data_IF_893186468380
#
_entry.id   IF_893186468380
#
_cell.length_a   1.000
_cell.length_b   1.000
_cell.length_c   1.000
_cell.angle_alpha   90.00
_cell.angle_beta   90.00
_cell.angle_gamma   90.00
#
_symmetry.space_group_name_H-M   'P 1'
#
loop_
_entity.id
_entity.type
_entity.pdbx_description
1 polymer ?
#
# COMPACT_ATOMS: atom_id res chain seq x y z
N UNK A 1 22.29 -11.17 10.79
CA UNK A 1 21.31 -12.25 10.12
C UNK A 1 20.33 -11.72 10.06
N UNK A 2 19.24 -11.86 8.25
CA UNK A 2 17.77 -11.06 8.60
C UNK A 2 17.08 -12.07 8.78
N UNK A 3 15.58 -11.74 9.43
CA UNK A 3 15.03 -12.32 9.04
C UNK A 3 14.32 -13.90 8.06
N UNK A 4 14.32 -13.13 6.96
CA UNK A 4 14.02 -13.52 5.75
C UNK A 4 15.29 -14.50 5.30
N UNK A 5 16.28 -14.55 5.82
CA UNK A 5 17.67 -15.67 5.67
C UNK A 5 17.35 -16.63 6.45
N UNK A 6 16.84 -16.76 7.59
CA UNK A 6 16.76 -17.68 8.58
C UNK A 6 15.12 -18.38 8.14
N UNK A 7 14.44 -17.58 7.27
CA UNK A 7 12.96 -18.18 6.98
C UNK A 7 13.78 -19.53 5.64
N UNK A 8 14.60 -18.92 4.85
CA UNK A 8 15.07 -19.30 3.80
C UNK A 8 15.94 -20.52 3.90
N UNK A 9 16.63 -20.67 5.15
CA UNK A 9 17.77 -21.68 5.78
C UNK A 9 16.91 -22.59 6.08
N UNK A 10 15.57 -22.23 7.03
CA UNK A 10 14.50 -23.58 7.33
C UNK A 10 14.02 -24.14 6.47
N UNK A 11 13.64 -23.44 5.42
CA UNK A 11 13.53 -24.28 4.15
C UNK A 11 14.11 -25.63 3.70
N UNK A 12 15.18 -24.62 3.42
CA UNK A 12 16.54 -25.51 2.61
C UNK A 12 16.77 -27.11 3.72
N UNK A 13 16.70 -26.63 5.15
CA UNK A 13 16.72 -27.56 6.04
C UNK A 13 15.78 -28.54 6.26
N UNK A 14 14.71 -28.53 5.70
CA UNK A 14 13.78 -29.50 5.28
C UNK A 14 13.28 -29.46 4.03
N UNK A 15 14.70 -29.97 3.12
CA UNK A 15 14.57 -30.36 1.70
C UNK A 15 13.25 -29.31 1.07
N UNK A 16 12.68 -28.26 1.35
CA UNK A 16 11.92 -27.24 0.92
C UNK A 16 13.07 -26.04 0.11
N UNK A 17 12.68 -26.05 -1.25
CA UNK A 17 12.97 -24.81 -1.84
C UNK A 17 11.90 -23.83 -2.01
N UNK A 18 11.93 -22.87 -1.01
CA UNK A 18 11.24 -21.39 -0.80
C UNK A 18 11.62 -20.91 -1.87
N UNK A 19 11.04 -20.64 -3.38
CA UNK A 19 11.03 -19.09 -4.51
C UNK A 19 9.68 -18.78 -4.98
N UNK A 20 8.92 -18.07 -3.90
CA UNK A 20 7.66 -17.71 -4.39
C UNK A 20 8.07 -16.99 -5.58
N UNK A 21 6.98 -16.73 -6.33
CA UNK A 21 6.70 -16.16 -8.03
C UNK A 21 6.42 -14.43 -7.24
N UNK A 22 5.83 -14.38 -6.26
CA UNK A 22 5.14 -12.94 -5.39
C UNK A 22 5.66 -12.64 -4.33
N UNK A 23 6.12 -11.71 -3.79
CA UNK A 23 6.12 -11.10 -2.37
C UNK A 23 5.63 -10.11 -2.18
N UNK A 24 4.06 -9.90 -1.41
CA UNK A 24 3.62 -8.54 -0.78
C UNK A 24 4.35 -8.87 0.60
N UNK A 25 4.71 -7.45 0.49
CA UNK A 25 5.59 -6.65 2.21
C UNK A 25 5.14 -5.00 2.22
N UNK A 26 4.81 -4.50 3.25
CA UNK A 26 4.82 -3.99 3.23
C UNK A 26 6.30 -2.60 2.67
N UNK A 27 5.65 -1.08 2.57
CA UNK A 27 6.37 -0.07 1.72
C UNK A 27 7.96 0.22 2.80
N UNK A 28 8.37 -0.40 3.30
CA UNK A 28 9.28 -0.86 4.41
C UNK A 28 10.55 -1.16 3.52
N UNK A 29 11.41 -0.19 3.03
CA UNK A 29 12.40 0.02 2.18
C UNK A 29 13.60 -1.14 2.65
N UNK A 30 14.22 -1.03 3.89
CA UNK A 30 14.65 -1.96 4.42
C UNK A 30 14.17 -3.94 4.26
N UNK A 31 13.01 -4.05 4.44
CA UNK A 31 12.24 -5.06 4.13
C UNK A 31 12.50 -5.87 2.47
N UNK A 32 12.57 -4.15 1.92
CA UNK A 32 11.91 -5.06 0.57
C UNK A 32 13.75 -5.39 -0.20
N UNK A 33 14.36 -4.26 0.09
CA UNK A 33 15.97 -4.85 -0.59
C UNK A 33 16.33 -5.91 0.42
N UNK A 34 15.79 -6.24 1.41
CA UNK A 34 16.63 -7.85 1.77
C UNK A 34 15.87 -8.73 1.00
N UNK A 35 14.39 -8.35 0.57
CA UNK A 35 13.65 -9.42 0.24
C UNK A 35 14.22 -9.74 -1.38
N UNK A 36 14.49 -8.30 -1.88
CA UNK A 36 15.01 -8.76 -3.19
C UNK A 36 16.64 -9.34 -3.50
N UNK A 37 17.59 -9.76 -2.56
CA UNK A 37 18.77 -9.93 -2.07
C UNK A 37 18.46 -11.11 -1.91
N UNK A 38 17.43 -11.96 -1.35
CA UNK A 38 17.39 -13.19 -0.71
C UNK A 38 16.30 -14.06 -1.72
N UNK A 39 15.40 -13.17 -2.61
CA UNK A 39 14.85 -14.28 -3.35
C UNK A 39 14.78 -13.13 -4.68
N UNK A 40 15.79 -12.95 -5.33
CA UNK A 40 16.21 -12.15 -6.38
C UNK A 40 14.82 -12.44 -7.89
N UNK A 41 14.28 -13.53 -8.08
CA UNK A 41 13.53 -13.55 -8.50
C UNK A 41 11.97 -13.59 -8.31
N UNK A 42 11.81 -13.33 -6.99
CA UNK A 42 10.32 -13.31 -6.86
C UNK A 42 9.88 -11.46 -7.36
N UNK A 43 9.11 -11.28 -8.29
CA UNK A 43 8.15 -10.40 -7.93
C UNK A 43 7.40 -9.64 -6.44
N UNK A 44 8.46 -8.64 -6.36
CA UNK A 44 8.03 -7.69 -5.02
C UNK A 44 6.81 -6.49 -5.01
N UNK A 45 5.87 -6.87 -4.54
CA UNK A 45 4.45 -6.23 -4.43
C UNK A 45 4.31 -5.32 -2.94
N UNK A 46 3.96 -4.39 -3.29
CA UNK A 46 3.12 -3.55 -1.62
C UNK A 46 2.16 -3.98 -1.53
N UNK A 47 1.80 -4.09 0.04
CA UNK A 47 1.12 -4.35 0.88
C UNK A 47 -0.43 -3.13 0.49
N UNK A 48 -1.19 -3.73 -0.06
CA UNK A 48 -2.74 -2.95 -0.12
C UNK A 48 -3.24 -2.59 0.70
N UNK A 49 -3.65 -4.36 2.00
CA UNK A 49 -4.26 -4.10 2.90
C UNK A 49 -3.63 -3.02 4.02
N UNK A 50 -2.20 -2.98 4.22
CA UNK A 50 -1.30 -2.21 5.00
C UNK A 50 -1.59 -0.90 4.85
N UNK A 51 -1.16 -0.39 3.23
CA UNK A 51 -1.44 1.08 3.31
C UNK A 51 -2.83 1.48 3.49
N UNK A 52 -4.11 1.02 2.98
CA UNK A 52 -5.52 1.25 3.06
C UNK A 52 -5.54 1.21 4.56
N UNK A 53 -4.64 1.00 6.04
CA UNK A 53 -5.08 1.08 7.09
C UNK A 53 -4.43 2.24 7.94
N UNK A 54 -2.97 2.41 7.02
CA UNK A 54 -2.68 3.61 7.31
C UNK A 54 -3.17 4.77 6.68
N UNK A 55 -3.95 4.49 5.78
CA UNK A 55 -4.32 6.05 5.16
C UNK A 55 -6.01 5.98 5.97
N UNK A 56 -6.49 5.28 6.87
CA UNK A 56 -7.34 4.77 7.89
C UNK A 56 -7.41 5.57 8.84
N UNK A 57 -6.17 5.12 9.37
CA UNK A 57 -5.23 5.76 10.69
C UNK A 57 -5.22 7.35 10.90
N UNK A 58 -4.57 7.23 9.47
CA UNK A 58 -4.29 8.74 9.12
C UNK A 58 -5.54 10.04 9.03
N UNK A 59 -6.67 9.76 8.71
CA UNK A 59 -7.94 10.11 8.59
C UNK A 59 -8.35 9.87 9.35
N UNK A 60 -8.46 9.34 10.56
CA UNK A 60 -8.65 9.33 12.13
C UNK A 60 -8.39 10.30 12.63
N UNK A 61 -6.89 10.69 12.56
CA UNK A 61 -5.79 11.41 13.40
C UNK A 61 -6.38 12.56 13.12
N UNK A 62 -6.98 13.01 11.62
CA UNK A 62 -7.54 13.91 11.12
C UNK A 62 -8.49 14.81 11.66
N UNK A 63 -9.57 13.49 12.15
CA UNK A 63 -10.69 13.70 12.95
C UNK A 63 -12.05 13.46 11.76
N UNK A 64 -11.13 12.93 10.71
CA UNK A 64 -12.55 12.93 9.58
C UNK A 64 -13.37 11.82 9.89
N UNK A 65 -12.81 11.00 11.11
CA UNK A 65 -13.71 9.61 11.19
C UNK A 65 -15.55 9.44 10.90
N UNK A 66 -15.73 10.69 11.40
CA UNK A 66 -17.42 10.80 11.43
C UNK A 66 -17.96 10.99 10.39
N UNK A 67 -17.21 12.07 9.48
CA UNK A 67 -17.39 12.20 8.35
C UNK A 67 -17.78 10.68 7.21
N UNK A 68 -16.24 10.29 7.08
CA UNK A 68 -15.80 9.22 6.69
C UNK A 68 -17.37 7.80 6.91
N UNK A 69 -18.32 7.97 8.22
CA UNK A 69 -18.63 7.18 8.21
C UNK A 69 -19.85 7.23 7.93
N UNK A 70 -20.19 8.60 7.64
CA UNK A 70 -21.54 9.24 7.83
C UNK A 70 -22.13 9.63 6.60
N UNK A 71 -20.60 9.29 5.15
CA UNK A 71 -20.96 10.10 4.08
C UNK A 71 -21.95 9.06 3.17
N UNK A 72 -22.81 9.58 1.99
CA UNK A 72 -23.27 8.47 1.50
C UNK A 72 -22.27 8.60 0.38
N UNK A 73 -22.43 7.27 -0.61
CA UNK A 73 -22.03 6.14 -0.99
C UNK A 73 -21.94 7.03 -2.86
N UNK A 74 -22.87 7.50 -3.19
CA UNK A 74 -23.20 8.65 -4.14
C UNK A 74 -22.72 10.00 -4.21
N UNK A 75 -22.34 10.45 -3.38
CA UNK A 75 -21.19 11.71 -2.84
C UNK A 75 -20.25 12.00 -3.50
N UNK A 76 -19.77 12.09 -4.67
CA UNK A 76 -18.48 12.32 -5.36
C UNK A 76 -17.92 13.36 -4.82
N UNK A 77 -18.37 14.69 -3.89
CA UNK A 77 -17.38 15.36 -3.10
C UNK A 77 -17.26 14.85 -1.67
N UNK A 78 -17.20 13.72 -0.86
CA UNK A 78 -17.55 13.20 0.20
C UNK A 78 -15.62 13.37 0.44
N UNK A 79 -15.89 13.14 2.24
CA UNK A 79 -14.44 12.48 2.71
C UNK A 79 -14.03 11.10 2.35
N UNK A 80 -15.63 10.32 1.84
CA UNK A 80 -14.98 8.84 1.75
C UNK A 80 -14.50 8.57 0.18
N UNK A 81 -15.30 9.49 -0.44
CA UNK A 81 -14.68 9.48 -2.15
C UNK A 81 -13.55 9.74 -2.13
N UNK A 82 -12.87 11.04 -1.58
CA UNK A 82 -11.72 11.14 -1.38
C UNK A 82 -10.71 10.11 -1.01
N UNK A 83 -11.00 9.94 0.31
CA UNK A 83 -10.39 8.53 1.03
C UNK A 83 -10.13 7.30 -0.34
N UNK A 84 -11.37 7.02 -1.05
CA UNK A 84 -10.94 5.96 -2.30
C UNK A 84 -10.25 6.58 -3.43
N UNK A 85 -10.74 7.60 -3.99
CA UNK A 85 -9.45 8.58 -4.96
C UNK A 85 -8.22 8.08 -4.45
N UNK A 86 -7.25 8.73 -3.05
CA UNK A 86 -6.33 8.63 -2.78
C UNK A 86 -5.83 7.35 -2.33
N UNK A 87 -6.49 6.27 -1.82
CA UNK A 87 -6.37 4.67 -1.96
C UNK A 87 -6.24 4.12 -3.47
N UNK A 88 -6.62 4.59 -4.82
CA UNK A 88 -6.59 3.98 -5.78
C UNK A 88 -5.20 4.19 -7.19
N UNK A 89 -5.06 5.61 -6.39
CA UNK A 89 -3.57 6.39 -6.76
C UNK A 89 -2.51 5.09 -6.52
N UNK A 90 -2.43 3.64 -5.67
CA UNK A 90 -1.84 3.04 -5.56
C UNK A 90 -1.85 2.18 -6.89
N UNK A 91 -2.84 2.25 -7.55
CA UNK A 91 -2.86 1.30 -8.94
C UNK A 91 -2.52 2.03 -10.32
N UNK A 92 -2.28 2.97 -10.09
CA UNK A 92 -1.33 4.20 -11.15
C UNK A 92 -0.43 3.87 -11.88
N UNK A 93 0.00 4.07 -12.87
CA UNK A 93 1.10 4.10 -13.54
C UNK A 93 1.87 5.32 -12.98
N UNK A 94 3.42 4.98 -12.64
CA UNK A 94 3.86 5.91 -11.99
C UNK A 94 4.34 7.52 -12.68
N UNK A 95 4.03 7.59 -13.53
CA UNK A 95 3.76 8.85 -14.42
C UNK A 95 2.58 9.69 -14.38
N UNK A 96 2.11 8.68 -14.42
CA UNK A 96 0.06 9.37 -14.12
C UNK A 96 0.02 10.29 -12.81
N UNK A 97 0.58 9.54 -11.92
CA UNK A 97 0.40 9.67 -10.36
C UNK A 97 0.21 11.29 -10.11
N UNK A 98 1.79 12.12 -10.26
CA UNK A 98 1.47 13.34 -10.18
C UNK A 98 0.10 14.04 -10.66
N UNK A 99 -0.07 14.04 -12.00
CA UNK A 99 -1.16 14.15 -12.83
C UNK A 99 -2.84 13.99 -12.21
N UNK A 100 -2.63 12.56 -11.67
CA UNK A 100 -3.64 12.31 -10.99
C UNK A 100 -4.26 12.84 -9.46
N UNK A 101 -3.18 12.95 -8.74
CA UNK A 101 -2.82 14.11 -7.71
C UNK A 101 -3.34 15.18 -7.58
N UNK A 102 -2.82 15.96 -8.88
CA UNK A 102 -3.42 17.65 -8.91
C UNK A 102 -4.54 17.74 -9.22
N UNK A 103 -5.08 16.73 -10.26
CA UNK A 103 -6.91 16.73 -10.04
C UNK A 103 -7.67 16.52 -9.46
N UNK A 104 -6.85 15.32 -7.91
CA UNK A 104 -7.95 15.09 -6.76
C UNK A 104 -7.75 16.74 -5.79
N UNK A 105 -6.24 17.23 -5.74
CA UNK A 105 -6.37 18.79 -5.09
C UNK A 105 -7.26 19.47 -5.68
N UNK A 106 -7.43 19.43 -6.79
CA UNK A 106 -8.13 21.08 -7.54
C UNK A 106 -9.88 21.01 -7.20
N UNK A 107 -10.35 19.16 -6.88
CA UNK A 107 -11.83 19.51 -6.96
C UNK A 107 -11.85 19.35 -5.48
N UNK A 108 -10.89 19.13 -4.40
CA UNK A 108 -10.96 19.38 -3.06
C UNK A 108 -10.63 20.94 -2.49
N UNK A 109 -9.95 22.00 -3.22
CA UNK A 109 -9.24 22.84 -3.00
C UNK A 109 -10.49 23.81 -2.58
N UNK A 110 -11.79 23.52 -2.45
CA UNK A 110 -12.84 24.55 -1.39
C UNK A 110 -13.62 24.05 -0.56
N UNK A 111 -13.02 22.80 0.37
CA UNK A 111 -13.40 21.82 1.32
C UNK A 111 -12.18 22.52 2.75
#
# INVERSE_FOLDING_TARGET
>A
MSLFNELRNLTVKHDLLLNPKYITVDFELGAINALKIIFPNSVIKGCNFHFNQCLLQKLKELGFQKQYNDSDDNDLESVKTLFHRIAALSFMPLDEIDALWCSIMDDYSHI
#
